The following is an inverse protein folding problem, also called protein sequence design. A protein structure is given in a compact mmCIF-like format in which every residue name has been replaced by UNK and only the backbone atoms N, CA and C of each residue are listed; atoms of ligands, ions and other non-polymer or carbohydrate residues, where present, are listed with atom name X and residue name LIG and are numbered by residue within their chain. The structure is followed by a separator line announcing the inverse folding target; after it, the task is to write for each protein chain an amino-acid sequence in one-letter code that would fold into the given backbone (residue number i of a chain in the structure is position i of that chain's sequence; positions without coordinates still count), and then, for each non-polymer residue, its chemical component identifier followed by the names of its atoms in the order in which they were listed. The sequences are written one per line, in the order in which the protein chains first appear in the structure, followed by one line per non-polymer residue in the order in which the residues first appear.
data_IF_498794759715
#
_entry.id   IF_498794759715
#
_cell.length_a   1.000
_cell.length_b   1.000
_cell.length_c   1.000
_cell.angle_alpha   90.00
_cell.angle_beta   90.00
_cell.angle_gamma   90.00
#
_symmetry.space_group_name_H-M   'P 1'
#
loop_
_entity.id
_entity.type
_entity.pdbx_description
1 polymer ?
#
# COMPACT_ATOMS: atom_id res chain seq x y z
N UNK A 1 14.71 -46.41 65.87
CA UNK A 1 14.10 -47.33 66.44
C UNK A 1 12.42 -46.81 65.72
N UNK A 2 11.39 -47.60 65.05
CA UNK A 2 10.41 -47.68 65.21
C UNK A 2 9.77 -46.32 63.74
N UNK A 3 9.72 -46.60 62.60
CA UNK A 3 7.86 -46.98 61.53
C UNK A 3 6.71 -46.41 61.75
N UNK A 4 6.36 -46.06 60.86
CA UNK A 4 5.30 -45.55 59.93
C UNK A 4 4.88 -44.54 60.42
N UNK A 5 3.80 -43.98 59.30
CA UNK A 5 2.65 -44.53 58.46
C UNK A 5 2.34 -43.21 57.40
N UNK A 6 2.45 -42.74 56.27
CA UNK A 6 1.15 -43.37 55.34
C UNK A 6 0.42 -42.60 54.68
N UNK A 7 0.10 -42.28 53.57
CA UNK A 7 -1.45 -42.02 52.81
C UNK A 7 -1.05 -40.75 51.74
N UNK A 8 -1.06 -41.28 50.94
CA UNK A 8 -1.15 -40.54 49.23
C UNK A 8 -2.36 -39.77 49.14
N UNK A 9 -2.68 -38.64 48.73
CA UNK A 9 -3.42 -38.77 47.45
C UNK A 9 -3.61 -37.11 46.64
N UNK A 10 -3.40 -36.91 45.19
CA UNK A 10 -3.72 -36.12 44.45
C UNK A 10 -4.73 -35.51 43.86
N UNK A 11 -5.44 -34.17 43.82
CA UNK A 11 -6.07 -33.16 42.51
C UNK A 11 -6.09 -32.13 42.89
N UNK A 12 -6.33 -31.33 42.24
CA UNK A 12 -6.15 -31.08 40.44
C UNK A 12 -6.16 -29.66 40.10
N UNK A 13 -5.87 -29.22 38.98
CA UNK A 13 -6.21 -28.39 37.85
C UNK A 13 -5.50 -26.59 38.36
N UNK A 14 -4.59 -26.54 38.05
CA UNK A 14 -4.59 -25.45 36.35
C UNK A 14 -5.17 -24.45 36.23
N UNK A 15 -4.57 -23.45 36.40
CA UNK A 15 -4.04 -22.50 35.39
C UNK A 15 -3.92 -21.21 35.99
N UNK A 16 -2.39 -20.12 35.20
CA UNK A 16 -1.99 -19.39 35.74
C UNK A 16 -2.77 -17.66 35.45
N UNK A 17 -3.17 -16.73 36.02
CA UNK A 17 -3.43 -15.41 35.09
C UNK A 17 -3.01 -13.93 36.17
N UNK A 18 -2.58 -12.98 35.97
CA UNK A 18 -2.40 -11.33 36.25
C UNK A 18 -1.52 -10.78 37.12
N UNK A 19 -0.77 -10.63 36.64
CA UNK A 19 0.40 -9.72 37.48
C UNK A 19 0.22 -8.45 36.62
N UNK A 20 -0.54 -7.72 37.67
CA UNK A 20 -1.15 -6.31 38.09
C UNK A 20 0.16 -4.95 37.83
N UNK A 21 0.69 -5.08 37.08
CA UNK A 21 2.59 -3.86 37.28
C UNK A 21 2.19 -3.24 36.18
N UNK A 22 1.11 -2.39 35.37
CA UNK A 22 1.38 -1.56 34.37
C UNK A 22 0.00 -0.08 34.29
N UNK A 23 -0.23 0.16 35.35
CA UNK A 23 -1.40 0.89 35.74
C UNK A 23 -1.08 2.20 36.35
N UNK A 24 -0.64 3.04 36.37
CA UNK A 24 -0.27 4.22 37.34
C UNK A 24 0.86 5.40 36.92
N UNK A 25 -0.09 5.54 34.91
CA UNK A 25 0.78 6.94 34.71
C UNK A 25 0.02 7.58 33.07
N UNK A 26 -1.30 7.69 33.46
CA UNK A 26 -2.55 8.10 32.85
C UNK A 26 -3.45 8.83 33.37
N UNK A 27 -2.88 10.01 33.73
CA UNK A 27 -3.43 11.31 33.74
C UNK A 27 -2.74 12.76 33.50
N UNK A 28 -3.81 13.75 32.73
CA UNK A 28 -2.99 14.95 32.29
C UNK A 28 -2.28 15.21 30.75
N UNK A 29 -3.35 14.57 30.32
CA UNK A 29 -2.34 15.52 28.39
C UNK A 29 -4.19 15.73 27.88
N UNK A 30 -5.13 16.48 28.90
CA UNK A 30 -6.40 15.83 28.13
C UNK A 30 -6.50 17.99 27.93
N UNK A 31 -6.33 18.31 26.11
CA UNK A 31 -6.83 19.41 25.65
C UNK A 31 -5.52 20.89 25.35
N UNK A 32 -5.23 21.25 24.42
CA UNK A 32 -6.45 21.73 23.47
C UNK A 32 -5.66 20.98 22.00
N UNK A 33 -6.34 20.12 21.00
CA UNK A 33 -6.28 19.97 20.16
C UNK A 33 -7.33 20.79 19.34
N UNK A 34 -7.29 22.06 19.30
CA UNK A 34 -7.94 23.14 18.45
C UNK A 34 -7.14 24.19 18.35
N UNK A 35 -6.24 23.69 17.33
CA UNK A 35 -5.36 24.99 16.57
C UNK A 35 -6.41 24.81 15.05
N UNK A 36 -7.14 25.09 14.84
CA UNK A 36 -7.75 25.70 13.43
C UNK A 36 -7.00 25.07 12.44
N UNK A 37 -8.19 24.41 11.75
CA UNK A 37 -7.80 24.08 10.39
C UNK A 37 -7.99 24.93 9.15
N UNK A 38 -6.88 25.98 9.38
CA UNK A 38 -6.91 27.22 8.08
C UNK A 38 -7.22 26.57 6.94
N UNK A 39 -8.16 26.70 6.17
CA UNK A 39 -8.31 26.23 5.37
C UNK A 39 -7.28 26.05 4.04
N UNK A 40 -6.48 24.90 4.01
CA UNK A 40 -5.97 24.89 2.94
C UNK A 40 -6.78 24.67 1.81
N UNK A 41 -7.60 25.53 1.16
CA UNK A 41 -8.94 25.69 -0.06
C UNK A 41 -6.98 25.68 -1.20
N UNK A 42 -6.41 24.64 -1.51
CA UNK A 42 -5.80 24.03 -2.72
C UNK A 42 -6.71 23.93 -3.61
N UNK A 43 -6.78 25.20 -4.03
CA UNK A 43 -7.17 25.32 -5.81
C UNK A 43 -6.59 24.44 -6.36
N UNK A 44 -7.08 23.07 -6.30
CA UNK A 44 -6.73 22.16 -7.38
C UNK A 44 -7.21 22.79 -8.83
N UNK A 45 -6.77 23.57 -9.34
CA UNK A 45 -6.26 24.03 -10.54
C UNK A 45 -6.34 22.79 -11.26
N UNK A 46 -7.41 21.98 -11.87
CA UNK A 46 -7.44 20.90 -12.51
C UNK A 46 -6.78 21.13 -14.21
N UNK A 47 -5.21 20.73 -14.05
CA UNK A 47 -4.70 20.98 -14.49
C UNK A 47 -4.90 19.94 -15.65
N UNK A 48 -5.06 19.80 -16.49
CA UNK A 48 -4.38 18.95 -17.87
C UNK A 48 -3.27 19.13 -18.10
N UNK A 49 -2.48 19.21 -17.32
CA UNK A 49 -0.79 18.55 -17.04
C UNK A 49 -0.27 17.60 -17.64
N UNK A 50 -0.03 17.26 -18.64
CA UNK A 50 1.06 16.25 -18.87
C UNK A 50 1.56 15.42 -17.91
N UNK A 51 1.82 14.75 -17.67
CA UNK A 51 2.51 13.84 -16.57
C UNK A 51 3.57 12.99 -16.78
N UNK A 52 4.91 13.14 -16.63
CA UNK A 52 5.51 12.09 -16.83
C UNK A 52 5.94 10.65 -15.58
N UNK A 53 5.59 9.74 -16.01
CA UNK A 53 5.88 8.72 -15.04
C UNK A 53 7.25 7.72 -15.48
N UNK A 54 8.35 7.62 -14.65
CA UNK A 54 8.83 5.89 -14.95
C UNK A 54 8.81 4.83 -14.08
N UNK A 55 9.01 3.86 -14.39
CA UNK A 55 8.77 2.54 -13.87
C UNK A 55 8.93 1.61 -14.08
N UNK A 56 8.56 0.60 -13.83
CA UNK A 56 8.70 -0.82 -14.48
C UNK A 56 7.51 -0.85 -14.58
N UNK A 57 6.70 -1.33 -16.06
CA UNK A 57 5.89 -2.44 -16.38
C UNK A 57 5.55 -3.64 -15.97
N UNK A 58 4.57 -3.69 -15.63
CA UNK A 58 3.51 -4.76 -15.35
C UNK A 58 2.45 -4.81 -15.51
N UNK A 59 1.67 -6.59 -15.48
CA UNK A 59 0.37 -6.85 -16.21
C UNK A 59 -0.41 -7.01 -14.65
N UNK A 60 -1.19 -6.06 -14.66
CA UNK A 60 -2.19 -6.39 -13.79
C UNK A 60 -3.74 -7.16 -13.70
N UNK A 61 -4.14 -8.22 -12.54
CA UNK A 61 -5.35 -8.50 -12.66
C UNK A 61 -4.91 -9.92 -13.98
N UNK A 62 -6.17 -10.69 -13.66
CA UNK A 62 -6.36 -11.99 -14.20
C UNK A 62 -7.22 -12.21 -15.57
N UNK A 63 -6.80 -12.77 -16.59
CA UNK A 63 -7.49 -12.88 -18.11
C UNK A 63 -8.70 -13.25 -17.64
N UNK A 64 -10.05 -12.83 -18.61
CA UNK A 64 -9.24 -11.87 -19.84
C UNK A 64 -8.83 -10.30 -19.23
N UNK A 65 -9.14 -10.20 -17.79
CA UNK A 65 -9.70 -9.15 -17.75
C UNK A 65 -8.19 -7.97 -17.22
N UNK A 66 -6.95 -8.80 -17.78
CA UNK A 66 -5.68 -8.40 -17.09
C UNK A 66 -5.52 -6.66 -18.16
N UNK A 67 -4.27 -6.06 -17.53
CA UNK A 67 -4.26 -4.71 -18.12
C UNK A 67 -2.43 -4.28 -17.91
N UNK A 68 -2.31 -3.90 -19.22
CA UNK A 68 -1.16 -3.30 -18.59
C UNK A 68 -0.79 -1.76 -17.42
N UNK A 69 0.25 -2.29 -16.58
CA UNK A 69 0.74 -1.04 -15.65
C UNK A 69 1.90 -0.91 -15.68
N UNK A 70 1.94 0.75 -14.82
CA UNK A 70 3.47 1.36 -14.15
C UNK A 70 3.58 1.06 -12.71
N UNK A 71 4.76 0.81 -12.66
CA UNK A 71 5.11 0.26 -11.26
C UNK A 71 6.25 1.39 -10.91
N UNK A 72 5.85 2.46 -10.30
CA UNK A 72 7.34 3.25 -9.70
C UNK A 72 8.21 3.01 -8.77
N UNK A 73 8.86 3.48 -8.66
CA UNK A 73 9.52 3.17 -7.56
C UNK A 73 9.64 3.51 -5.85
N UNK A 74 8.91 4.56 -5.82
CA UNK A 74 8.01 5.05 -4.32
C UNK A 74 6.62 3.83 -3.91
N UNK A 75 6.58 2.77 -4.96
CA UNK A 75 5.67 1.81 -4.98
C UNK A 75 4.07 2.25 -5.75
N UNK A 76 4.01 3.12 -5.95
CA UNK A 76 2.82 3.59 -6.51
C UNK A 76 2.39 2.88 -8.29
N UNK A 77 1.15 2.80 -8.33
CA UNK A 77 0.79 1.86 -9.28
C UNK A 77 -0.35 2.66 -10.49
N UNK A 78 -0.17 2.52 -11.41
CA UNK A 78 -0.64 3.11 -12.43
C UNK A 78 -0.86 2.50 -13.36
N UNK A 79 -2.22 2.03 -13.33
CA UNK A 79 -2.84 1.37 -14.81
C UNK A 79 -2.79 2.46 -16.35
N UNK A 80 -2.51 1.79 -17.50
CA UNK A 80 -1.99 2.23 -18.70
C UNK A 80 -3.39 2.15 -19.38
N UNK A 81 -3.53 3.66 -19.96
CA UNK A 81 -4.92 3.27 -21.16
C UNK A 81 -4.57 4.15 -22.57
N UNK A 82 -5.22 3.42 -23.20
CA UNK A 82 -5.19 4.42 -24.54
C UNK A 82 -4.50 3.31 -25.43
N UNK A 83 -4.41 4.13 -26.52
CA UNK A 83 -3.81 2.81 -28.08
C UNK A 83 -2.46 2.74 -27.31
N UNK A 84 -1.82 3.21 -26.50
CA UNK A 84 -0.29 2.11 -26.25
C UNK A 84 -0.22 0.92 -25.26
N UNK A 85 -1.80 0.57 -24.64
CA UNK A 85 -1.48 -0.34 -23.59
C UNK A 85 -1.02 -1.51 -24.39
N UNK A 86 -1.58 -1.80 -25.67
CA UNK A 86 -0.94 -3.26 -25.95
C UNK A 86 0.58 -3.16 -26.34
N UNK A 87 0.87 -2.36 -26.66
CA UNK A 87 2.92 -2.26 -26.94
C UNK A 87 3.16 -2.28 -25.55
N UNK A 88 2.83 -1.75 -24.47
CA UNK A 88 3.34 -1.17 -23.38
C UNK A 88 2.82 -2.91 -22.45
N UNK A 89 2.30 -3.59 -22.62
CA UNK A 89 2.07 -4.84 -22.21
C UNK A 89 3.45 -6.04 -22.81
N UNK A 90 3.82 -5.51 -23.99
CA UNK A 90 4.90 -6.32 -24.34
C UNK A 90 6.19 -5.87 -24.13
N UNK A 91 6.17 -5.37 -23.32
CA UNK A 91 7.44 -4.75 -22.23
C UNK A 91 7.07 -4.63 -21.09
N UNK A 92 6.75 -5.81 -20.45
CA UNK A 92 6.22 -6.20 -19.65
C UNK A 92 8.06 -6.62 -18.62
N UNK A 93 8.02 -6.22 -17.52
CA UNK A 93 9.15 -6.18 -16.85
C UNK A 93 10.24 -5.36 -17.71
N UNK A 94 10.09 -4.54 -18.19
CA UNK A 94 11.11 -3.40 -18.50
C UNK A 94 10.56 -2.14 -17.79
N UNK A 95 12.13 -0.99 -17.51
CA UNK A 95 11.66 0.17 -17.43
C UNK A 95 11.46 0.85 -18.42
N UNK A 96 10.51 1.73 -18.00
CA UNK A 96 10.12 2.82 -19.32
C UNK A 96 10.03 3.85 -18.63
N UNK A 97 9.90 5.33 -19.44
CA UNK A 97 9.25 6.60 -18.96
C UNK A 97 8.24 6.43 -20.07
N UNK A 98 6.47 6.63 -19.40
CA UNK A 98 5.42 7.02 -20.02
C UNK A 98 5.32 8.66 -19.62
N UNK A 99 4.17 9.11 -20.92
CA UNK A 99 4.02 10.67 -20.77
C UNK A 99 2.86 10.55 -21.44
N UNK A 100 1.93 11.07 -20.79
CA UNK A 100 0.51 11.07 -20.49
C UNK A 100 -0.62 11.68 -19.51
N UNK A 101 -1.25 11.79 -19.84
CA UNK A 101 -2.38 12.63 -18.89
C UNK A 101 -3.50 11.88 -17.88
N UNK A 102 -3.74 12.59 -16.53
CA UNK A 102 -4.46 11.56 -15.51
C UNK A 102 -5.29 10.83 -16.28
N UNK A 103 -5.95 9.99 -16.77
CA UNK A 103 -7.11 9.34 -17.22
C UNK A 103 -8.61 9.45 -16.24
N UNK A 104 -9.73 10.27 -16.26
CA UNK A 104 -10.84 9.88 -15.62
C UNK A 104 -11.13 8.76 -15.14
N UNK A 105 -11.15 7.98 -16.75
CA UNK A 105 -11.64 6.52 -16.14
C UNK A 105 -10.59 5.55 -15.30
N UNK A 106 -10.96 5.13 -14.21
CA UNK A 106 -10.40 4.14 -13.16
C UNK A 106 -10.35 2.90 -13.10
N UNK A 107 -9.84 2.09 -13.92
CA UNK A 107 -9.75 1.04 -14.23
C UNK A 107 -9.72 0.48 -13.44
N UNK A 108 -10.28 -0.93 -12.64
CA UNK A 108 -10.07 -1.69 -10.70
C UNK A 108 -10.00 -1.19 -9.89
N UNK A 109 -10.36 0.58 -9.84
CA UNK A 109 -10.24 1.55 -9.06
C UNK A 109 -8.90 2.35 -8.67
N UNK A 110 -8.40 1.60 -9.95
CA UNK A 110 -6.46 2.47 -9.86
C UNK A 110 -6.71 3.27 -10.48
N UNK A 111 -5.39 4.72 -10.08
CA UNK A 111 -5.54 5.86 -10.55
C UNK A 111 -5.09 5.08 -12.06
N UNK A 112 -4.77 6.30 -12.99
CA UNK A 112 -4.62 5.44 -14.45
C UNK A 112 -4.30 6.62 -15.75
N UNK A 113 -3.12 6.19 -16.48
CA UNK A 113 -2.89 7.55 -17.29
C UNK A 113 -3.57 6.94 -18.39
N UNK A 114 -3.72 8.01 -19.31
CA UNK A 114 -3.88 7.63 -20.66
C UNK A 114 -2.63 8.16 -21.57
N UNK A 115 -2.34 6.78 -22.24
CA UNK A 115 -0.80 7.28 -22.57
C UNK A 115 -0.55 7.93 -24.32
N UNK A 116 0.06 8.57 -24.22
CA UNK A 116 0.25 9.71 -25.37
C UNK A 116 1.84 8.76 -26.00
N UNK A 117 2.81 8.57 -25.20
CA UNK A 117 4.02 8.94 -25.60
C UNK A 117 4.97 7.63 -24.14
N UNK A 118 5.66 6.65 -25.28
CA UNK A 118 6.79 5.92 -23.68
C UNK A 118 8.10 5.74 -24.68
N UNK A 119 9.18 5.85 -23.59
CA UNK A 119 10.38 5.36 -23.92
C UNK A 119 10.69 4.50 -22.95
N UNK A 120 11.16 3.05 -23.82
CA UNK A 120 11.88 2.18 -22.88
C UNK A 120 13.88 2.65 -22.50
N UNK A 121 13.66 2.27 -21.11
CA UNK A 121 14.95 2.35 -20.48
C UNK A 121 15.79 1.29 -20.67
N UNK A 122 16.65 1.33 -21.64
CA UNK A 122 17.24 0.47 -21.47
C UNK A 122 18.22 0.30 -20.42
N UNK A 123 18.47 -1.04 -19.36
CA UNK A 123 19.38 -1.29 -18.36
C UNK A 123 20.49 -1.76 -18.60
N UNK A 124 21.28 -1.31 -18.75
CA UNK A 124 22.74 -1.22 -19.40
C UNK A 124 23.27 -2.90 -18.90
N UNK A 125 23.30 -3.97 -19.19
CA UNK A 125 23.73 -5.52 -18.61
C UNK A 125 25.33 -5.44 -18.86
#
# INVERSE_FOLDING_TARGET
MAISSGGTWSKGSKIPGSLSSFLKTAGIFLIPFLFIVTLGAGSLKEGKGEMEVTGKVYVMGNEPFSQAAIQMDDGQVYALVGVHEKELRRHQGRRVSVTGRPSVEKPRGSKAIEVKSFRVLEEKR
#
